data_IF_936290289195
#
_entry.id   IF_936290289195
#
_cell.length_a   1.000
_cell.length_b   1.000
_cell.length_c   1.000
_cell.angle_alpha   90.00
_cell.angle_beta   90.00
_cell.angle_gamma   90.00
#
_symmetry.space_group_name_H-M   'P 1'
#
loop_
_entity.id
_entity.type
_entity.pdbx_description
1 polymer ?
#
# COMPACT_ATOMS: atom_id res chain seq x y z
N UNK A 1 -3.37 -9.66 -13.81
CA UNK A 1 -2.87 -8.27 -14.33
C UNK A 1 -4.41 -7.87 -14.80
N UNK A 2 -4.97 -7.79 -15.07
CA UNK A 2 -6.72 -7.33 -15.31
C UNK A 2 -7.23 -6.96 -13.75
N UNK A 3 -7.30 -7.98 -13.37
CA UNK A 3 -8.37 -8.13 -12.50
C UNK A 3 -8.09 -7.19 -11.32
N UNK A 4 -6.40 -7.19 -11.03
CA UNK A 4 -5.75 -6.59 -9.81
C UNK A 4 -5.89 -4.84 -10.15
N UNK A 5 -5.48 -4.29 -11.76
CA UNK A 5 -5.70 -3.24 -11.96
C UNK A 5 -7.04 -2.79 -12.03
N UNK A 6 -8.17 -3.61 -12.19
CA UNK A 6 -10.17 -3.06 -12.08
C UNK A 6 -10.12 -3.20 -10.89
N UNK A 7 -9.57 -3.69 -9.99
CA UNK A 7 -9.81 -3.38 -8.45
C UNK A 7 -9.06 -2.33 -7.82
N UNK A 8 -7.74 -1.86 -8.35
CA UNK A 8 -7.49 -0.89 -7.76
C UNK A 8 -7.83 0.62 -8.42
N UNK A 9 -8.17 0.17 -9.69
CA UNK A 9 -9.83 1.71 -10.16
C UNK A 9 -10.89 1.60 -9.32
N UNK A 10 -11.51 0.40 -8.79
CA UNK A 10 -12.64 0.30 -8.25
C UNK A 10 -12.21 1.11 -6.95
N UNK A 11 -11.45 0.39 -6.01
CA UNK A 11 -11.25 0.88 -5.16
C UNK A 11 -10.88 2.79 -4.71
N UNK A 12 -9.95 3.23 -5.68
CA UNK A 12 -9.71 4.48 -6.15
C UNK A 12 -10.75 5.26 -6.40
N UNK A 13 -11.67 4.41 -7.06
CA UNK A 13 -13.32 4.88 -7.68
C UNK A 13 -13.52 5.59 -6.04
N UNK A 14 -13.87 4.62 -5.80
CA UNK A 14 -14.55 4.85 -4.16
C UNK A 14 -14.66 5.94 -3.31
N UNK A 15 -13.26 5.93 -3.12
CA UNK A 15 -12.17 7.35 -2.71
C UNK A 15 -12.85 9.00 -2.92
N UNK A 16 -13.35 8.60 -4.66
CA UNK A 16 -13.41 9.92 -4.94
C UNK A 16 -14.78 10.08 -5.80
N UNK A 17 -15.59 9.18 -5.99
CA UNK A 17 -16.88 9.16 -6.38
C UNK A 17 -17.54 10.28 -5.79
N UNK A 18 -17.96 10.40 -4.65
CA UNK A 18 -18.62 11.15 -3.65
C UNK A 18 -18.62 12.60 -4.11
N UNK A 19 -17.11 13.37 -4.93
CA UNK A 19 -16.97 14.57 -5.16
C UNK A 19 -17.04 14.91 -6.63
N UNK A 20 -16.81 13.46 -7.24
CA UNK A 20 -15.82 13.36 -8.85
C UNK A 20 -16.91 12.31 -9.36
N UNK A 21 -18.01 12.91 -9.67
CA UNK A 21 -18.77 11.49 -10.06
C UNK A 21 -18.52 11.51 -11.54
N UNK A 22 -17.64 11.85 -12.08
CA UNK A 22 -17.27 11.44 -13.90
C UNK A 22 -16.04 10.76 -13.54
N UNK A 23 -15.64 9.63 -13.69
CA UNK A 23 -14.79 8.72 -13.52
C UNK A 23 -15.22 7.44 -14.32
N UNK A 24 -13.49 6.95 -15.40
CA UNK A 24 -13.94 5.51 -15.58
C UNK A 24 -12.52 5.16 -15.33
N UNK A 25 -12.30 3.55 -15.55
CA UNK A 25 -11.17 3.01 -15.89
C UNK A 25 -11.23 3.50 -17.82
N UNK A 26 -9.77 3.47 -18.01
CA UNK A 26 -9.26 3.20 -19.78
C UNK A 26 -7.87 2.70 -19.35
N UNK A 27 -7.99 1.58 -20.14
CA UNK A 27 -7.18 0.80 -20.64
C UNK A 27 -5.85 1.22 -21.88
N UNK A 28 -4.76 1.41 -21.32
CA UNK A 28 -3.93 1.85 -22.46
C UNK A 28 -3.48 0.30 -23.25
N UNK A 29 -3.58 0.46 -24.58
CA UNK A 29 -4.21 -0.46 -25.49
C UNK A 29 -3.09 -0.19 -26.66
N UNK A 30 -1.84 -1.08 -27.31
CA UNK A 30 -1.38 -0.69 -28.54
C UNK A 30 -2.11 -0.77 -29.51
N UNK A 31 -1.94 -0.74 -30.90
CA UNK A 31 -2.80 -0.81 -31.74
C UNK A 31 -2.09 -1.59 -32.61
N UNK A 32 -2.34 -3.46 -32.07
CA UNK A 32 -1.84 -4.52 -32.84
C UNK A 32 -3.32 -4.83 -33.47
N UNK A 33 -2.70 -5.39 -34.70
CA UNK A 33 -3.99 -5.78 -35.67
C UNK A 33 -4.52 -7.05 -34.79
N UNK A 34 -5.66 -7.62 -34.95
CA UNK A 34 -5.89 -9.42 -34.64
C UNK A 34 -5.94 -9.35 -33.04
N UNK A 35 -5.39 -8.21 -31.63
CA UNK A 35 -5.32 -8.65 -30.31
C UNK A 35 -7.08 -8.42 -30.07
N UNK A 36 -7.74 -8.71 -29.07
CA UNK A 36 -8.48 -7.90 -28.60
C UNK A 36 -7.75 -7.67 -27.52
N UNK A 37 -8.12 -6.70 -27.02
CA UNK A 37 -7.60 -5.61 -25.90
C UNK A 37 -9.09 -5.36 -24.98
N UNK A 38 -8.27 -5.51 -23.61
CA UNK A 38 -9.51 -4.92 -22.57
C UNK A 38 -10.10 -3.81 -23.22
N UNK A 39 -11.38 -3.35 -22.56
CA UNK A 39 -11.97 -2.39 -23.07
C UNK A 39 -12.99 -1.96 -21.34
N UNK A 40 -13.22 -0.47 -21.52
CA UNK A 40 -12.89 0.29 -22.88
C UNK A 40 -11.18 1.00 -22.62
N UNK A 41 -10.78 1.10 -24.21
CA UNK A 41 -9.52 1.70 -24.27
C UNK A 41 -9.82 3.21 -23.71
N UNK A 42 -7.92 3.95 -23.12
CA UNK A 42 -7.97 5.08 -22.44
C UNK A 42 -8.96 6.34 -22.80
N UNK A 43 -8.85 5.92 -24.94
CA UNK A 43 -9.24 7.20 -25.70
C UNK A 43 -11.25 7.10 -25.78
N UNK A 44 -11.79 5.71 -25.57
CA UNK A 44 -13.11 5.89 -25.67
C UNK A 44 -13.40 5.80 -24.07
N UNK A 45 -12.73 5.50 -23.02
CA UNK A 45 -13.23 5.68 -22.07
C UNK A 45 -13.22 7.59 -21.62
N UNK A 46 -12.13 8.34 -22.20
CA UNK A 46 -12.23 9.82 -22.15
C UNK A 46 -13.22 10.78 -22.95
N UNK A 47 -13.70 9.89 -23.92
CA UNK A 47 -14.75 10.73 -25.41
C UNK A 47 -16.16 9.98 -24.44
N UNK A 48 -16.39 8.92 -23.51
CA UNK A 48 -16.87 9.11 -22.67
C UNK A 48 -17.69 10.20 -21.80
N UNK A 49 -16.44 10.54 -21.35
CA UNK A 49 -16.80 11.35 -20.12
C UNK A 49 -17.34 12.89 -20.60
N UNK A 50 -16.80 13.08 -21.39
CA UNK A 50 -17.08 14.33 -22.50
C UNK A 50 -18.39 14.33 -22.77
N UNK A 51 -18.45 13.21 -23.70
CA UNK A 51 -20.00 13.11 -24.10
C UNK A 51 -21.43 13.23 -22.88
N UNK A 52 -20.74 12.18 -21.89
CA UNK A 52 -21.63 12.98 -20.29
C UNK A 52 -21.86 14.27 -20.08
N UNK A 53 -20.57 15.32 -20.01
CA UNK A 53 -20.93 16.63 -19.74
C UNK A 53 -19.27 17.32 -19.11
N UNK A 54 -18.12 16.41 -19.18
CA UNK A 54 -17.08 16.72 -18.68
C UNK A 54 -16.44 18.02 -19.46
N UNK A 55 -15.91 18.69 -18.71
CA UNK A 55 -15.76 20.02 -19.09
C UNK A 55 -13.83 20.00 -18.73
N UNK A 56 -13.16 19.16 -18.36
CA UNK A 56 -12.02 18.70 -17.64
C UNK A 56 -11.90 17.21 -17.62
N UNK A 57 -10.86 17.22 -18.40
CA UNK A 57 -10.34 15.60 -18.05
C UNK A 57 -8.86 14.97 -17.47
N UNK A 58 -8.23 14.45 -16.79
CA UNK A 58 -7.89 13.98 -15.96
C UNK A 58 -7.03 12.43 -16.29
N UNK A 59 -5.88 12.27 -17.03
CA UNK A 59 -5.18 10.94 -17.04
C UNK A 59 -4.56 11.08 -16.04
N UNK A 60 -4.78 9.59 -14.95
CA UNK A 60 -4.51 9.64 -13.75
C UNK A 60 -3.85 8.07 -14.22
N UNK A 61 -2.34 7.69 -14.22
CA UNK A 61 -1.58 6.53 -14.55
C UNK A 61 -1.76 5.67 -13.38
N UNK A 62 -2.64 5.47 -12.39
CA UNK A 62 -2.22 4.25 -11.72
C UNK A 62 -1.62 3.15 -11.79
N UNK A 63 -1.89 2.22 -12.46
CA UNK A 63 -1.50 1.13 -12.99
C UNK A 63 -0.04 1.24 -13.46
N UNK A 64 1.01 2.80 -12.81
CA UNK A 64 2.49 2.81 -13.28
C UNK A 64 3.15 3.74 -12.07
N UNK A 65 3.81 3.19 -11.45
CA UNK A 65 4.74 3.92 -10.26
C UNK A 65 5.16 4.59 -10.67
N UNK A 66 6.27 4.10 -11.79
CA UNK A 66 6.96 5.34 -12.29
C UNK A 66 6.73 6.23 -13.89
N UNK A 67 7.41 6.79 -13.86
CA UNK A 67 7.41 7.20 -15.70
C UNK A 67 7.93 6.16 -16.44
N UNK A 68 7.21 6.04 -17.49
CA UNK A 68 8.24 4.81 -19.10
C UNK A 68 7.22 5.54 -20.74
N UNK A 69 7.90 4.69 -21.32
CA UNK A 69 7.32 4.62 -22.75
C UNK A 69 6.31 4.75 -22.81
N UNK A 70 5.12 4.53 -22.25
CA UNK A 70 3.80 4.35 -22.24
C UNK A 70 2.94 5.72 -21.77
N UNK A 71 3.46 5.60 -20.38
CA UNK A 71 3.37 7.17 -20.07
C UNK A 71 3.51 8.55 -20.52
N UNK A 72 4.52 8.46 -20.84
CA UNK A 72 4.96 9.56 -21.86
C UNK A 72 4.29 10.15 -22.85
N UNK A 73 4.46 9.01 -23.50
CA UNK A 73 4.29 9.14 -25.11
C UNK A 73 2.89 8.67 -25.69
N UNK A 74 2.32 7.73 -24.78
CA UNK A 74 0.91 7.44 -25.90
C UNK A 74 0.00 7.73 -24.89
N UNK A 75 -0.21 8.10 -23.38
CA UNK A 75 -0.95 9.22 -23.26
C UNK A 75 -0.63 10.58 -23.92
N UNK A 76 -0.02 10.94 -24.04
CA UNK A 76 0.18 12.34 -24.95
C UNK A 76 -0.57 12.25 -26.32
N UNK A 77 -0.03 11.00 -26.86
CA UNK A 77 -0.42 10.76 -28.33
C UNK A 77 -1.75 11.00 -27.94
N UNK A 78 -2.79 10.32 -27.15
CA UNK A 78 -4.26 9.92 -26.64
C UNK A 78 -4.68 11.55 -26.51
N UNK A 79 -4.26 12.07 -25.72
CA UNK A 79 -4.98 13.87 -25.53
C UNK A 79 -4.67 14.22 -26.48
N UNK A 80 -3.99 14.16 -27.36
CA UNK A 80 -3.52 14.95 -29.03
C UNK A 80 -4.68 14.72 -29.60
N UNK A 81 -5.17 13.35 -29.73
CA UNK A 81 -5.67 12.95 -30.59
C UNK A 81 -7.48 13.31 -30.15
N UNK A 82 -7.68 13.59 -29.02
CA UNK A 82 -8.82 13.86 -28.41
C UNK A 82 -9.02 15.30 -28.63
N UNK A 83 -8.29 15.96 -28.07
CA UNK A 83 -8.22 17.38 -27.91
C UNK A 83 -8.27 18.52 -29.56
N UNK A 84 -8.11 17.34 -30.74
CA UNK A 84 -8.34 17.97 -31.80
C UNK A 84 -9.67 18.00 -32.07
N UNK A 85 -10.37 17.03 -31.47
CA UNK A 85 -12.12 16.62 -31.36
C UNK A 85 -12.86 17.53 -30.89
N UNK A 86 -12.40 17.81 -29.48
CA UNK A 86 -13.08 18.68 -27.99
C UNK A 86 -12.02 19.36 -27.98
N UNK A 87 -11.79 20.78 -28.89
CA UNK A 87 -10.46 21.42 -28.36
C UNK A 87 -10.95 22.49 -26.89
N UNK A 88 -12.00 22.54 -26.58
CA UNK A 88 -12.67 23.60 -25.56
C UNK A 88 -12.42 22.64 -24.26
N UNK A 89 -12.24 21.36 -24.39
CA UNK A 89 -11.81 20.68 -23.08
C UNK A 89 -10.87 20.34 -22.33
N UNK A 90 -10.58 20.88 -21.07
CA UNK A 90 -9.87 20.63 -20.43
C UNK A 90 -8.38 19.79 -19.74
N UNK A 91 -7.38 19.13 -20.51
CA UNK A 91 -7.01 18.10 -20.77
C UNK A 91 -5.55 18.47 -19.53
N UNK A 92 -5.70 17.20 -18.08
CA UNK A 92 -4.21 17.06 -17.58
C UNK A 92 -3.61 15.76 -17.73
N UNK A 93 -2.22 15.15 -17.78
CA UNK A 93 -1.82 14.22 -17.39
C UNK A 93 -1.18 14.48 -15.99
N UNK A 94 -1.09 13.11 -15.27
CA UNK A 94 -0.85 13.79 -13.85
C UNK A 94 0.24 12.64 -13.95
N UNK A 95 1.66 13.25 -13.47
CA UNK A 95 2.39 11.94 -13.22
C UNK A 95 2.87 10.95 -12.44
N UNK A 96 3.00 10.41 -13.06
CA UNK A 96 3.11 9.10 -11.93
C UNK A 96 3.55 8.76 -10.37
N UNK A 97 3.24 8.17 -9.21
CA UNK A 97 4.23 8.53 -7.97
C UNK A 97 6.00 8.41 -8.05
N UNK A 98 6.51 8.54 -8.78
CA UNK A 98 7.78 8.51 -9.26
C UNK A 98 8.46 8.49 -7.72
N UNK A 99 9.28 9.56 -7.36
CA UNK A 99 10.03 9.87 -6.21
C UNK A 99 9.35 10.78 -4.93
N UNK A 100 8.14 10.59 -5.07
CA UNK A 100 6.89 10.69 -4.29
C UNK A 100 6.89 10.30 -3.06
N UNK A 101 7.77 11.17 -1.29
CA UNK A 101 7.77 10.75 -0.63
C UNK A 101 7.07 9.55 0.45
N UNK A 102 5.76 9.82 0.13
CA UNK A 102 4.47 8.76 0.36
C UNK A 102 5.05 7.45 0.04
N UNK A 103 4.95 7.63 -1.59
CA UNK A 103 5.08 6.27 -2.12
C UNK A 103 6.14 5.74 -1.94
N UNK A 104 7.65 6.44 -1.71
CA UNK A 104 8.76 5.73 -1.34
C UNK A 104 8.92 5.33 -0.01
N UNK A 105 8.16 5.94 1.07
CA UNK A 105 7.53 5.21 2.63
C UNK A 105 7.30 4.22 2.37
N UNK A 106 6.37 3.80 1.90
CA UNK A 106 5.02 2.99 1.50
C UNK A 106 5.79 1.38 0.64
N UNK A 107 6.57 1.51 -0.39
CA UNK A 107 7.51 0.96 -0.74
C UNK A 107 8.99 0.27 0.28
N UNK A 108 9.33 1.08 0.87
CA UNK A 108 10.13 0.58 1.91
C UNK A 108 9.54 -0.05 3.51
N UNK A 109 8.13 0.12 3.43
CA UNK A 109 7.84 -0.60 4.82
C UNK A 109 6.98 -1.43 4.79
N UNK A 110 6.76 -1.56 3.00
CA UNK A 110 6.05 -2.90 2.42
C UNK A 110 7.13 -3.94 2.72
N UNK A 111 7.95 -3.39 2.07
CA UNK A 111 9.62 -4.52 1.92
C UNK A 111 10.46 -4.49 3.36
N UNK A 112 9.94 -4.42 4.52
CA UNK A 112 10.62 -4.45 5.80
C UNK A 112 9.65 -5.66 6.49
N UNK A 113 8.59 -5.34 6.10
CA UNK A 113 7.64 -6.39 6.63
C UNK A 113 8.35 -7.54 6.45
N UNK A 114 8.74 -8.08 4.97
CA UNK A 114 9.20 -9.29 4.64
C UNK A 114 10.62 -9.52 5.41
N UNK A 115 11.63 -8.73 5.08
CA UNK A 115 12.88 -8.36 5.35
C UNK A 115 13.61 -9.29 6.59
N UNK A 116 12.35 -7.69 7.63
CA UNK A 116 12.23 -9.01 9.04
C UNK A 116 11.59 -10.38 9.43
N UNK A 117 10.73 -10.70 8.51
CA UNK A 117 10.20 -12.04 8.79
C UNK A 117 11.36 -13.39 8.50
N UNK A 118 12.43 -13.11 7.26
CA UNK A 118 12.76 -13.55 6.62
C UNK A 118 14.32 -13.69 7.76
N UNK A 119 14.61 -12.65 8.34
CA UNK A 119 15.87 -12.00 9.23
C UNK A 119 14.97 -13.31 10.62
N UNK A 120 14.25 -13.31 11.32
CA UNK A 120 13.63 -13.84 12.17
C UNK A 120 13.89 -15.44 11.97
N UNK A 121 13.51 -16.23 10.31
CA UNK A 121 13.47 -16.81 10.29
C UNK A 121 14.73 -18.00 10.18
N UNK A 122 15.57 -16.83 9.82
CA UNK A 122 17.02 -17.16 9.75
C UNK A 122 17.85 -17.56 11.02
N UNK A 123 17.47 -16.17 11.77
CA UNK A 123 17.71 -16.46 13.48
C UNK A 123 17.03 -17.56 14.01
N UNK A 124 16.23 -17.98 13.70
CA UNK A 124 15.86 -19.27 14.41
C UNK A 124 16.45 -20.92 13.52
N UNK A 125 16.98 -20.51 12.37
CA UNK A 125 17.37 -21.65 11.76
C UNK A 125 19.25 -21.66 11.62
N UNK A 126 19.77 -20.71 12.48
CA UNK A 126 21.25 -20.78 12.51
C UNK A 126 21.42 -20.84 13.96
N UNK A 127 20.20 -20.63 14.88
CA UNK A 127 20.55 -20.89 16.64
C UNK A 127 19.49 -21.44 17.23
N UNK A 128 19.28 -23.25 17.01
CA UNK A 128 18.50 -24.20 17.23
C UNK A 128 18.89 -23.92 19.16
N UNK A 129 20.13 -23.70 19.55
CA UNK A 129 20.27 -23.78 20.49
C UNK A 129 19.69 -22.16 21.55
N UNK A 130 19.51 -21.39 20.98
CA UNK A 130 18.91 -20.65 21.51
C UNK A 130 17.51 -21.11 21.89
N UNK A 131 16.73 -21.08 20.97
CA UNK A 131 15.52 -21.83 21.21
C UNK A 131 15.09 -23.01 22.08
N UNK A 132 16.19 -23.93 21.85
CA UNK A 132 15.91 -25.01 23.29
C UNK A 132 16.40 -24.21 24.62
N UNK A 133 17.46 -23.17 24.80
CA UNK A 133 17.40 -22.11 26.34
C UNK A 133 16.04 -21.20 26.25
N UNK A 134 15.34 -20.83 25.57
CA UNK A 134 14.64 -19.84 25.70
C UNK A 134 13.18 -20.94 26.34
N UNK A 135 13.23 -22.20 25.64
CA UNK A 135 11.83 -22.45 25.92
C UNK A 135 12.32 -24.00 27.66
N UNK A 136 13.83 -24.16 27.94
CA UNK A 136 14.03 -24.39 29.26
C UNK A 136 13.74 -23.62 30.22
N UNK A 137 13.98 -21.76 29.78
CA UNK A 137 13.77 -20.90 30.82
C UNK A 137 12.15 -20.56 31.18
N UNK A 138 11.19 -21.00 29.78
CA UNK A 138 10.06 -21.40 30.35
C UNK A 138 9.23 -22.84 31.01
N UNK A 139 10.01 -23.48 31.47
CA UNK A 139 9.69 -24.51 32.05
C UNK A 139 10.27 -24.75 33.40
N UNK A 140 10.82 -24.14 33.90
CA UNK A 140 11.58 -24.07 35.43
C UNK A 140 11.18 -23.32 36.68
N UNK A 141 9.64 -22.92 36.29
CA UNK A 141 9.08 -22.20 37.55
C UNK A 141 7.52 -23.18 37.36
N UNK A 142 7.79 -24.27 38.43
CA UNK A 142 6.82 -24.90 39.01
C UNK A 142 7.41 -26.18 40.14
N UNK A 143 6.77 -25.60 41.62
CA UNK A 143 6.87 -26.65 42.90
C UNK A 143 7.80 -27.22 43.36
N UNK A 144 8.30 -27.43 44.36
CA UNK A 144 7.28 -26.82 45.66
C UNK A 144 7.81 -27.80 46.66
N UNK A 145 8.28 -27.19 48.34
CA UNK A 145 8.34 -28.13 49.57
C UNK A 145 9.29 -28.36 50.43
N UNK A 146 9.33 -27.16 51.23
CA UNK A 146 9.73 -27.62 53.00
C UNK A 146 11.55 -27.82 53.11
N UNK A 147 11.83 -26.98 53.91
CA UNK A 147 12.17 -27.40 55.86
C UNK A 147 12.76 -26.51 56.55
N UNK A 148 12.29 -25.93 57.28
CA UNK A 148 12.75 -25.19 58.92
C UNK A 148 13.91 -24.92 59.35
N UNK A 149 13.34 -23.36 60.23
CA UNK A 149 14.15 -23.31 61.36
C UNK A 149 14.96 -21.58 61.22
N UNK A 150 14.10 -21.16 61.64
CA UNK A 150 14.77 -20.40 63.02
C UNK A 150 15.82 -18.82 63.21
N UNK A 151 15.64 -17.66 63.06
CA UNK A 151 15.70 -17.07 64.46
C UNK A 151 16.20 -15.51 64.10
N UNK A 152 15.10 -14.81 64.70
CA UNK A 152 15.91 -13.22 64.57
C UNK A 152 14.96 -12.02 64.38
N UNK A 153 14.28 -11.70 65.59
CA UNK A 153 14.33 -10.15 65.41
C UNK A 153 13.87 -8.65 64.71
N UNK A 154 12.73 -8.53 64.89
CA UNK A 154 12.74 -7.16 65.64
C UNK A 154 12.53 -5.83 64.34
N UNK A 155 11.64 -4.91 64.43
CA UNK A 155 11.30 -3.67 64.64
C UNK A 155 10.82 -2.96 63.03
N UNK A 156 9.49 -2.09 63.27
CA UNK A 156 9.31 -1.13 62.83
C UNK A 156 9.25 -0.61 61.57
N UNK A 157 8.98 0.28 60.58
CA UNK A 157 8.18 0.87 60.72
C UNK A 157 7.00 1.49 59.19
N UNK A 158 5.61 1.95 59.97
CA UNK A 158 4.60 2.25 59.07
C UNK A 158 5.70 3.94 57.78
N UNK A 159 5.28 3.58 57.29
CA UNK A 159 4.61 5.10 56.08
C UNK A 159 3.92 5.04 55.25
N UNK A 160 2.95 5.62 54.97
CA UNK A 160 1.58 5.96 54.08
C UNK A 160 2.87 6.72 53.47
N UNK A 161 2.35 7.09 52.33
CA UNK A 161 2.46 8.37 51.34
C UNK A 161 1.52 7.89 49.88
N UNK A 162 0.65 7.92 49.51
CA UNK A 162 -0.20 8.97 48.37
C UNK A 162 0.66 10.23 47.64
N UNK A 163 0.13 10.18 46.52
CA UNK A 163 -0.21 11.41 45.58
C UNK A 163 0.99 11.17 44.36
N UNK A 164 0.52 11.01 42.97
CA UNK A 164 -0.23 12.29 42.12
C UNK A 164 1.31 12.90 41.56
N UNK A 165 1.60 12.81 40.03
CA UNK A 165 0.52 13.74 39.20
C UNK A 165 1.53 13.28 37.58
#
# INVERSE_FOLDING_TARGET
>A
GIDESQTLYELVRERLINRFPLISVGWLNHDTPLIDWTQPDAKTAAKNLIELGATAIIFMPIGFATENHETLLDVEHIIEAIRRKYPEVTYRQMRCANDRPEFLKMAADWANLYIEELLSENALAVNPSLAVAQAKKTHSHSHGGEHGHSHGHHHHHDHDHHHHH
#
